data_IF_512049324277
#
_entry.id   IF_512049324277
#
_cell.length_a   1.000
_cell.length_b   1.000
_cell.length_c   1.000
_cell.angle_alpha   90.00
_cell.angle_beta   90.00
_cell.angle_gamma   90.00
#
_symmetry.space_group_name_H-M   'P 1'
#
loop_
_entity.id
_entity.type
_entity.pdbx_description
1 polymer ?
#
# COMPACT_ATOMS: atom_id res chain seq x y z
N UNK A 1 -2.37 14.50 6.47
CA UNK A 1 -2.18 13.60 5.47
C UNK A 1 -0.55 13.60 5.97
N UNK A 2 -0.10 12.22 6.93
CA UNK A 2 1.27 12.25 6.21
C UNK A 2 1.73 12.44 5.15
N UNK A 3 2.68 12.82 4.46
CA UNK A 3 3.34 12.25 3.84
C UNK A 3 4.41 11.01 3.86
N UNK A 4 3.98 10.28 4.05
CA UNK A 4 4.86 8.98 3.99
C UNK A 4 5.54 9.11 2.82
N UNK A 5 6.50 9.74 2.94
CA UNK A 5 8.03 9.34 2.51
C UNK A 5 8.67 7.67 2.38
N UNK A 6 8.38 7.02 1.26
CA UNK A 6 8.80 5.66 0.89
C UNK A 6 10.19 5.64 1.67
N UNK A 7 10.73 4.65 2.68
CA UNK A 7 12.00 4.31 3.29
C UNK A 7 12.80 3.72 2.20
N UNK A 8 14.02 3.77 2.04
CA UNK A 8 14.58 2.49 1.53
C UNK A 8 14.48 1.22 1.58
N UNK A 9 14.41 0.87 2.94
CA UNK A 9 13.82 -0.14 3.14
C UNK A 9 12.49 -0.52 2.28
N UNK A 10 11.69 0.04 2.36
CA UNK A 10 10.87 -0.56 1.54
C UNK A 10 10.37 -0.34 0.08
N UNK A 11 11.32 0.42 -0.46
CA UNK A 11 11.90 0.21 -1.65
C UNK A 11 12.71 -0.68 -1.91
N UNK A 12 13.72 -1.07 -1.14
CA UNK A 12 14.50 -2.58 -1.09
C UNK A 12 13.61 -3.64 -1.25
N UNK A 13 12.74 -3.82 -0.21
CA UNK A 13 11.90 -5.10 -0.31
C UNK A 13 11.08 -5.39 -1.75
N UNK A 14 10.39 -4.03 -1.92
CA UNK A 14 9.55 -4.19 -3.52
C UNK A 14 10.62 -4.53 -4.52
N UNK A 15 11.55 -3.91 -4.49
CA UNK A 15 13.01 -4.02 -5.73
C UNK A 15 13.41 -5.48 -5.81
N UNK A 16 13.54 -6.27 -4.69
CA UNK A 16 13.92 -7.75 -4.40
C UNK A 16 11.90 -8.72 -5.09
N UNK A 17 11.21 -8.11 -4.51
CA UNK A 17 10.25 -8.45 -5.00
C UNK A 17 10.07 -8.52 -6.48
N UNK A 18 10.29 -7.49 -7.68
CA UNK A 18 10.18 -6.99 -8.72
C UNK A 18 11.44 -7.39 -9.82
N UNK A 19 12.76 -7.83 -9.15
CA UNK A 19 13.98 -8.52 -9.49
C UNK A 19 14.59 -7.19 -10.48
N UNK A 20 14.42 -5.75 -9.77
CA UNK A 20 14.63 -4.50 -9.86
C UNK A 20 16.07 -4.16 -9.73
N UNK A 21 16.53 -3.16 -10.47
CA UNK A 21 17.80 -2.83 -9.78
C UNK A 21 17.35 -1.23 -9.72
N UNK A 22 18.55 -0.89 -8.91
CA UNK A 22 18.20 0.58 -8.45
C UNK A 22 18.29 2.18 -9.92
N UNK A 23 18.20 1.70 -10.97
CA UNK A 23 18.10 2.61 -11.86
C UNK A 23 16.47 3.44 -12.40
N UNK A 24 16.14 3.34 -11.35
CA UNK A 24 14.65 3.34 -11.54
C UNK A 24 14.21 3.96 -9.80
N UNK A 25 14.53 3.89 -9.02
CA UNK A 25 14.70 4.31 -7.63
C UNK A 25 13.49 5.35 -7.07
N UNK A 26 13.77 6.68 -7.80
CA UNK A 26 12.65 7.46 -7.92
C UNK A 26 11.54 7.18 -8.48
N UNK A 27 11.19 6.35 -9.44
CA UNK A 27 10.25 5.86 -10.00
C UNK A 27 9.24 5.09 -9.73
N UNK A 28 9.96 4.34 -8.42
CA UNK A 28 9.34 3.61 -7.76
C UNK A 28 9.14 3.80 -6.47
N UNK A 29 9.76 4.84 -5.90
CA UNK A 29 9.25 5.77 -4.71
C UNK A 29 7.84 6.23 -4.71
N UNK A 30 8.04 7.07 -6.27
CA UNK A 30 6.62 7.61 -6.36
C UNK A 30 5.03 6.82 -6.75
N UNK A 31 5.92 5.37 -7.48
CA UNK A 31 4.75 4.64 -7.53
C UNK A 31 4.02 4.05 -6.10
N UNK A 32 4.75 3.44 -5.20
CA UNK A 32 4.87 2.76 -3.90
C UNK A 32 4.18 4.47 -3.21
N UNK A 33 4.51 5.64 -3.37
CA UNK A 33 3.88 6.87 -2.51
C UNK A 33 2.29 6.93 -2.93
N UNK A 34 2.28 6.77 -3.90
CA UNK A 34 0.79 7.14 -5.09
C UNK A 34 0.12 5.70 -4.51
N UNK A 35 0.54 4.42 -4.26
CA UNK A 35 -0.32 3.31 -3.91
C UNK A 35 -0.46 3.49 -2.34
N UNK A 36 -0.04 3.25 -1.63
CA UNK A 36 0.23 3.97 -0.07
C UNK A 36 -0.84 4.61 0.25
N UNK A 37 -1.06 6.15 -0.86
CA UNK A 37 -1.61 7.26 -0.73
C UNK A 37 -3.11 6.84 -0.71
N UNK A 38 -3.10 5.96 -2.03
CA UNK A 38 -4.62 5.49 -2.56
C UNK A 38 -5.29 4.45 -1.37
N UNK A 39 -4.55 3.68 -0.91
CA UNK A 39 -4.95 2.67 0.17
C UNK A 39 -5.67 3.05 1.34
N UNK A 40 -4.25 4.04 1.97
CA UNK A 40 -4.69 4.86 2.99
C UNK A 40 -5.83 5.50 3.13
N UNK A 41 -6.20 6.10 1.81
CA UNK A 41 -7.66 6.75 1.92
C UNK A 41 -9.17 5.14 1.61
N UNK A 42 -9.09 4.65 1.37
CA UNK A 42 -9.82 3.30 1.15
C UNK A 42 -10.04 2.62 2.42
N UNK A 43 -9.16 1.69 3.11
CA UNK A 43 -8.28 0.92 3.60
C UNK A 43 -8.51 1.90 5.03
N UNK A 44 -8.03 2.76 5.59
CA UNK A 44 -7.90 3.96 6.77
C UNK A 44 -6.39 4.16 7.49
N UNK A 45 -6.11 4.49 8.00
CA UNK A 45 -5.01 4.98 8.96
C UNK A 45 -3.51 3.67 9.08
N UNK A 46 -3.44 2.73 8.11
CA UNK A 46 -1.97 1.64 8.34
C UNK A 46 -0.59 2.37 8.05
N UNK A 47 -0.06 2.03 9.38
CA UNK A 47 1.02 2.12 9.31
C UNK A 47 1.70 0.90 8.49
N UNK A 48 2.53 1.76 6.77
CA UNK A 48 3.22 0.37 6.28
C UNK A 48 4.57 0.06 6.39
N UNK A 49 4.85 0.27 7.58
CA UNK A 49 5.86 -0.61 7.68
C UNK A 49 6.00 -1.69 9.42
N UNK A 50 4.67 -1.54 9.53
CA UNK A 50 4.25 -2.41 10.69
C UNK A 50 2.98 -3.00 10.51
N UNK A 51 2.41 -2.95 9.53
CA UNK A 51 1.36 -3.62 9.04
C UNK A 51 1.63 -4.86 7.53
N UNK A 52 1.77 -6.07 7.70
CA UNK A 52 2.42 -6.46 6.74
C UNK A 52 1.37 -6.79 5.59
N UNK A 53 -0.14 -7.28 6.62
CA UNK A 53 -1.23 -7.42 5.20
C UNK A 53 -1.29 -6.15 4.12
N UNK A 54 -1.03 -4.78 4.81
CA UNK A 54 -1.34 -3.68 4.23
C UNK A 54 -0.52 -2.99 3.89
N UNK A 55 1.41 -3.59 4.10
CA UNK A 55 2.36 -3.45 2.83
C UNK A 55 1.95 -4.78 1.76
N UNK A 56 1.94 -5.64 2.14
CA UNK A 56 0.94 -6.30 0.71
C UNK A 56 0.55 -5.70 -0.14
N UNK A 57 -0.79 -5.20 0.19
CA UNK A 57 -1.32 -4.78 -0.76
C UNK A 57 -0.89 -3.19 -1.64
N UNK A 58 -0.04 -2.74 -0.67
CA UNK A 58 0.61 -1.15 -1.25
C UNK A 58 1.74 -1.86 -2.24
N UNK A 59 2.57 -3.10 -2.23
CA UNK A 59 3.14 -3.80 -3.19
C UNK A 59 2.32 -4.24 -4.43
N UNK A 60 1.25 -4.81 -4.24
CA UNK A 60 0.59 -5.30 -5.17
C UNK A 60 -0.26 -4.50 -5.45
N UNK A 61 -0.70 -2.97 -5.79
CA UNK A 61 -1.23 -1.90 -6.17
C UNK A 61 -0.10 -1.45 -7.00
N UNK A 62 1.17 -1.44 -6.42
CA UNK A 62 2.46 -0.28 -7.08
C UNK A 62 2.83 -1.60 -8.21
N UNK A 63 2.80 -2.86 -7.88
CA UNK A 63 3.28 -4.11 -9.05
C UNK A 63 2.11 -3.82 -10.22
N UNK A 64 0.95 -3.86 -10.31
CA UNK A 64 0.01 -3.34 -11.57
C UNK A 64 0.07 -1.84 -11.71
N UNK A 65 0.42 -0.77 -11.18
CA UNK A 65 0.48 0.07 -11.32
C UNK A 65 2.15 0.52 -12.89
N UNK A 66 3.51 -0.17 -12.13
CA UNK A 66 4.33 -0.45 -12.45
C UNK A 66 4.71 -1.14 -14.28
N UNK A 67 3.53 -2.01 -13.96
CA UNK A 67 3.06 -2.88 -14.82
C UNK A 67 1.84 -2.49 -16.41
N UNK A 68 1.45 -0.96 -15.95
CA UNK A 68 0.37 -0.37 -16.84
C UNK A 68 -1.03 -1.33 -16.81
N UNK A 69 -1.03 -1.83 -15.45
CA UNK A 69 -2.58 -2.94 -15.55
C UNK A 69 -3.33 -2.47 -14.03
N UNK A 70 -2.95 -1.49 -13.68
CA UNK A 70 -3.74 -0.67 -12.75
C UNK A 70 -5.27 -0.67 -12.65
N UNK A 71 -5.72 -0.78 -14.00
CA UNK A 71 -7.56 -0.71 -14.16
C UNK A 71 -7.75 -2.55 -13.59
N UNK A 72 -7.11 -3.55 -13.61
CA UNK A 72 -7.59 -4.46 -13.01
C UNK A 72 -7.52 -4.39 -11.79
N UNK A 73 -6.53 -3.70 -10.95
CA UNK A 73 -6.20 -4.25 -9.39
C UNK A 73 -7.63 -3.94 -8.22
N UNK A 74 -8.28 -2.82 -8.53
CA UNK A 74 -9.68 -2.60 -7.54
C UNK A 74 -10.27 -4.33 -7.49
N UNK A 75 -10.81 -4.53 -8.92
CA UNK A 75 -11.29 -5.92 -8.70
C UNK A 75 -10.39 -7.22 -8.53
N UNK A 76 -9.14 -7.49 -8.62
CA UNK A 76 -8.65 -8.58 -7.82
C UNK A 76 -8.02 -8.42 -6.94
N UNK A 77 -8.42 -7.47 -5.83
CA UNK A 77 -7.80 -7.04 -4.42
C UNK A 77 -9.39 -6.82 -3.87
N UNK A 78 -10.17 -6.91 -4.09
CA UNK A 78 -11.37 -6.35 -3.65
C UNK A 78 -11.73 -7.06 -1.89
N UNK A 79 -11.41 -8.32 -1.77
CA UNK A 79 -11.59 -8.52 -0.80
C UNK A 79 -10.69 -8.14 0.47
N UNK A 80 -9.57 -7.91 0.07
CA UNK A 80 -8.08 -7.48 0.64
C UNK A 80 -8.88 -5.99 1.13
N UNK A 81 -9.48 -5.31 0.34
CA UNK A 81 -9.51 -3.60 0.47
C UNK A 81 -10.44 -3.76 1.30
N UNK A 82 -11.60 -4.80 1.65
CA UNK A 82 -12.46 -4.38 2.04
C UNK A 82 -12.27 -4.76 3.99
N UNK A 83 -11.41 -6.09 3.47
CA UNK A 83 -11.57 -6.39 4.78
C UNK A 83 -10.26 -5.68 5.37
N UNK A 84 -9.73 -5.13 5.06
CA UNK A 84 -9.06 -3.74 5.96
C UNK A 84 -10.17 -2.24 6.37
N UNK A 85 -9.94 -2.00 5.51
CA UNK A 85 -11.28 -0.85 5.31
C UNK A 85 -12.28 -1.56 6.83
N UNK A 86 -12.82 -2.55 6.62
CA UNK A 86 -13.73 -2.88 8.21
C UNK A 86 -13.07 -3.11 8.86
N UNK A 87 -12.15 -3.88 9.11
CA UNK A 87 -11.21 -4.02 10.43
C UNK A 87 -10.99 -2.46 11.11
N UNK A 88 -10.06 -1.68 9.93
CA UNK A 88 -10.09 -0.03 10.67
C UNK A 88 -11.00 0.46 11.42
N UNK A 89 -12.16 0.67 10.31
CA UNK A 89 -13.51 1.13 11.06
C UNK A 89 -14.16 0.35 12.46
N UNK A 90 -13.52 -1.00 12.53
CA UNK A 90 -14.17 -1.54 13.90
C UNK A 90 -13.12 -0.85 14.69
N UNK A 91 -11.75 -0.69 14.68
CA UNK A 91 -10.71 -0.18 15.31
C UNK A 91 -11.24 1.35 16.06
N UNK A 92 -12.11 1.92 15.22
CA UNK A 92 -12.05 3.38 14.88
C UNK A 92 -13.90 3.69 16.16
N UNK A 93 -14.00 2.62 16.06
CA UNK A 93 -15.70 2.61 17.09
C UNK A 93 -15.86 2.02 18.21
N UNK A 94 -14.32 1.23 18.29
CA UNK A 94 -13.58 0.40 20.02
C UNK A 94 -12.95 1.73 20.38
N UNK A 95 -12.65 2.47 19.69
CA UNK A 95 -11.70 3.48 20.43
C UNK A 95 -12.71 4.63 20.82
N UNK A 96 -13.73 4.53 20.56
CA UNK A 96 -14.63 6.18 20.70
C UNK A 96 -15.87 5.65 21.70
N UNK A 97 -15.40 4.25 22.21
CA UNK A 97 -16.64 3.89 22.88
C UNK A 97 -15.60 3.58 24.47
N UNK A 98 -14.93 3.83 24.60
CA UNK A 98 -14.06 3.94 25.81
C UNK A 98 -13.39 5.34 26.47
#
# INVERSE_FOLDING_TARGET
>A
MRNATISDEILQEFKERMHLGDEEDDNLKRILSTSNKALLRVCGDYDLNNNEEFKELVFERSRYAYNDALEYFDKNFLSQINSLGVDKALEEIKLDGD
#
